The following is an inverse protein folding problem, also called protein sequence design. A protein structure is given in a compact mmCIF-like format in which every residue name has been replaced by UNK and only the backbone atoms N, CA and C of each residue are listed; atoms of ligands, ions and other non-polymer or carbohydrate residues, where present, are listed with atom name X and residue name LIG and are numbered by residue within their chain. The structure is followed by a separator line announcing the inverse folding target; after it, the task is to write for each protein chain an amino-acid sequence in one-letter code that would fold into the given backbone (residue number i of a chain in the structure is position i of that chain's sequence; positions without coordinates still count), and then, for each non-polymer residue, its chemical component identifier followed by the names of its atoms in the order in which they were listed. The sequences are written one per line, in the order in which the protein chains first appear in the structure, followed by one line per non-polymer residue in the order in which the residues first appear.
data_IF_605047225428
#
_entry.id   IF_605047225428
#
_cell.length_a   1.000
_cell.length_b   1.000
_cell.length_c   1.000
_cell.angle_alpha   90.00
_cell.angle_beta   90.00
_cell.angle_gamma   90.00
#
_symmetry.space_group_name_H-M   'P 1'
#
loop_
_entity.id
_entity.type
_entity.pdbx_description
1 polymer ?
#
# COMPACT_ATOMS: atom_id res chain seq x y z
N UNK A 1 29.67 21.35 -3.30
CA UNK A 1 28.46 20.15 -3.72
C UNK A 1 27.40 20.77 -4.51
N UNK A 2 27.23 21.37 -5.66
CA UNK A 2 26.63 22.37 -6.65
C UNK A 2 25.42 21.06 -6.38
N UNK A 3 23.86 21.88 -5.99
CA UNK A 3 22.88 20.97 -6.72
C UNK A 3 22.31 21.22 -7.52
N UNK A 4 21.86 20.04 -8.85
CA UNK A 4 21.30 20.61 -10.08
C UNK A 4 19.99 20.16 -9.94
N UNK A 5 18.78 21.05 -10.35
CA UNK A 5 17.61 20.50 -9.95
C UNK A 5 17.28 19.85 -11.33
N UNK A 6 16.90 18.95 -11.42
CA UNK A 6 16.25 17.30 -12.59
C UNK A 6 14.48 17.96 -12.13
N UNK A 7 14.38 18.32 -13.47
CA UNK A 7 12.53 18.16 -13.53
C UNK A 7 11.97 17.46 -13.44
N UNK A 8 11.53 16.97 -12.70
CA UNK A 8 10.27 15.59 -12.83
C UNK A 8 9.74 14.85 -14.55
N UNK A 9 9.67 14.08 -14.56
CA UNK A 9 8.83 13.34 -15.71
C UNK A 9 7.89 13.57 -15.93
N UNK A 10 6.98 14.02 -15.06
CA UNK A 10 5.43 14.31 -14.99
C UNK A 10 5.30 15.79 -15.34
N UNK A 11 5.97 16.94 -14.45
CA UNK A 11 6.37 18.33 -15.14
C UNK A 11 6.71 18.47 -16.86
N UNK A 12 7.86 17.63 -17.25
CA UNK A 12 7.96 17.47 -18.62
C UNK A 12 7.21 16.99 -19.56
N UNK A 13 6.52 15.99 -19.22
CA UNK A 13 4.85 15.47 -19.98
C UNK A 13 3.87 16.13 -20.19
N UNK A 14 3.79 16.96 -18.91
CA UNK A 14 2.90 18.41 -19.14
C UNK A 14 2.67 19.31 -20.00
N UNK A 15 3.48 20.05 -19.71
CA UNK A 15 4.41 20.86 -20.58
C UNK A 15 4.35 20.02 -22.26
N UNK A 16 4.66 19.62 -21.93
CA UNK A 16 5.04 19.04 -23.39
C UNK A 16 3.39 18.20 -24.38
N UNK A 17 2.29 18.50 -23.52
CA UNK A 17 0.88 18.14 -23.63
C UNK A 17 0.73 16.21 -23.72
N UNK A 18 1.88 15.57 -23.67
CA UNK A 18 2.05 14.35 -23.97
C UNK A 18 1.56 13.68 -22.43
N UNK A 19 0.86 14.18 -21.15
CA UNK A 19 0.60 13.37 -20.23
C UNK A 19 -0.79 12.89 -19.97
N UNK A 20 -1.33 13.00 -21.15
CA UNK A 20 -3.11 11.97 -21.48
C UNK A 20 -2.57 10.93 -22.12
N UNK A 21 -0.92 10.95 -23.32
CA UNK A 21 -0.71 9.78 -23.91
C UNK A 21 -0.07 8.68 -22.75
N UNK A 22 0.87 9.34 -21.90
CA UNK A 22 1.42 8.15 -20.80
C UNK A 22 0.52 8.03 -19.63
N UNK A 23 -0.74 8.13 -19.64
CA UNK A 23 -1.56 7.74 -18.46
C UNK A 23 -2.05 6.57 -19.25
N UNK A 24 -2.87 6.94 -20.77
CA UNK A 24 -3.20 5.89 -21.19
C UNK A 24 -2.15 4.67 -21.54
N UNK A 25 -1.16 4.81 -21.81
CA UNK A 25 -0.31 3.96 -21.60
C UNK A 25 0.22 3.22 -20.81
N UNK A 26 0.37 3.89 -19.30
CA UNK A 26 0.42 2.96 -18.11
C UNK A 26 -1.06 2.59 -17.59
N UNK A 27 -1.93 3.13 -17.70
CA UNK A 27 -3.32 2.24 -17.41
C UNK A 27 -3.62 0.63 -18.39
N UNK A 28 -3.09 0.47 -19.46
CA UNK A 28 -2.85 -0.89 -19.99
C UNK A 28 -1.94 -1.51 -19.14
N UNK A 29 -1.02 -1.06 -19.30
CA UNK A 29 0.34 -1.77 -18.01
C UNK A 29 0.00 -2.10 -16.57
N UNK A 30 -0.66 -1.52 -16.33
CA UNK A 30 -1.51 -1.93 -14.63
C UNK A 30 -1.92 -3.21 -14.55
N UNK A 31 -2.48 -3.69 -15.83
CA UNK A 31 -3.23 -5.24 -15.78
C UNK A 31 -1.58 -6.22 -15.67
N UNK A 32 -0.79 -6.39 -15.91
CA UNK A 32 0.31 -7.31 -16.21
C UNK A 32 1.22 -6.67 -14.83
N UNK A 33 1.06 -6.04 -14.39
CA UNK A 33 2.36 -5.08 -13.13
C UNK A 33 1.94 -5.75 -11.86
N UNK A 34 2.66 -6.33 -11.36
CA UNK A 34 2.47 -6.71 -9.65
C UNK A 34 2.36 -5.79 -8.91
N UNK A 35 3.07 -4.53 -9.36
CA UNK A 35 3.13 -3.15 -8.28
C UNK A 35 2.17 -2.18 -9.37
N UNK A 36 1.16 -1.50 -8.94
CA UNK A 36 -0.11 -0.33 -10.17
C UNK A 36 0.91 0.84 -9.66
N UNK A 37 1.60 1.22 -10.61
CA UNK A 37 2.38 2.52 -10.24
C UNK A 37 1.38 3.79 -10.71
N UNK A 38 1.33 4.84 -9.80
CA UNK A 38 0.77 5.76 -10.23
C UNK A 38 1.53 7.41 -10.55
N UNK A 39 2.40 6.83 -10.88
CA UNK A 39 3.82 8.06 -10.96
C UNK A 39 3.97 8.53 -9.54
N UNK A 40 4.28 9.99 -9.32
CA UNK A 40 5.22 10.33 -8.40
C UNK A 40 3.68 10.91 -7.05
N UNK A 41 2.27 10.19 -7.12
CA UNK A 41 1.46 10.01 -6.73
C UNK A 41 1.67 8.85 -5.39
N UNK A 42 1.57 7.23 -6.10
CA UNK A 42 1.61 6.47 -4.96
C UNK A 42 1.82 4.91 -5.63
N UNK A 43 2.41 4.28 -5.26
CA UNK A 43 2.70 2.20 -5.99
C UNK A 43 2.13 1.64 -5.06
N UNK A 44 1.28 0.92 -5.13
CA UNK A 44 0.15 0.26 -5.38
C UNK A 44 0.84 -1.20 -4.98
N UNK A 45 0.68 -2.10 -4.01
CA UNK A 45 1.31 -3.40 -3.80
C UNK A 45 -0.28 -4.37 -3.58
N UNK A 46 -0.31 -5.56 -4.06
CA UNK A 46 -1.28 -6.68 -3.59
C UNK A 46 -0.28 -7.29 -2.29
N UNK A 47 -1.14 -7.42 -1.15
CA UNK A 47 -0.19 -8.71 -0.13
C UNK A 47 -1.14 -9.82 0.45
N UNK A 48 -0.87 -10.56 1.15
CA UNK A 48 -2.16 -11.02 1.93
C UNK A 48 -1.23 -11.45 3.07
N UNK A 49 -2.15 -11.43 4.17
CA UNK A 49 -1.62 -11.30 5.67
C UNK A 49 -2.65 -12.84 6.06
N UNK A 50 -1.78 -13.74 7.02
CA UNK A 50 -2.33 -14.50 7.25
C UNK A 50 -2.30 -15.88 6.77
N UNK A 51 -2.78 -16.82 7.71
CA UNK A 51 -3.56 -18.55 7.41
C UNK A 51 -4.93 -18.61 8.11
N UNK A 52 -5.90 -18.62 7.22
CA UNK A 52 -5.81 -18.65 5.77
C UNK A 52 -5.49 -17.18 5.36
N UNK A 53 -5.02 -16.99 4.38
CA UNK A 53 -4.71 -15.46 3.29
C UNK A 53 -6.08 -14.01 3.92
N UNK A 54 -5.45 -13.34 4.11
CA UNK A 54 -6.42 -12.30 3.88
C UNK A 54 -6.09 -11.18 2.71
N UNK A 55 -6.48 -10.89 2.06
CA UNK A 55 -6.22 -9.99 0.98
C UNK A 55 -5.97 -8.37 0.94
N UNK A 56 -5.16 -7.27 0.40
CA UNK A 56 -5.00 -6.65 0.84
C UNK A 56 -4.42 -5.70 0.02
N UNK A 57 -4.94 -4.38 -0.81
CA UNK A 57 -3.79 -2.99 -1.39
C UNK A 57 -3.31 -2.35 -0.27
N UNK A 58 -1.71 -2.19 -0.70
CA UNK A 58 -0.83 -1.24 -0.06
C UNK A 58 -0.27 -0.03 -0.72
N UNK A 59 -0.10 0.86 0.22
CA UNK A 59 0.66 1.87 -0.74
C UNK A 59 2.21 1.74 -0.52
N UNK A 60 2.89 1.43 -0.97
CA UNK A 60 4.50 1.48 -0.76
C UNK A 60 5.02 2.66 -0.51
N UNK A 61 5.66 2.85 0.49
CA UNK A 61 5.68 4.02 1.40
C UNK A 61 7.36 3.94 1.47
N UNK A 62 8.34 4.38 0.79
CA UNK A 62 10.00 4.27 1.45
C UNK A 62 10.14 5.81 2.21
N UNK A 63 9.07 6.17 3.26
CA UNK A 63 9.30 7.22 4.28
C UNK A 63 9.09 6.29 5.49
N UNK A 64 8.72 5.76 5.74
CA UNK A 64 8.58 4.61 6.85
C UNK A 64 9.11 2.62 7.09
N UNK A 65 9.09 3.01 8.11
CA UNK A 65 9.77 1.07 7.97
C UNK A 65 8.37 0.27 8.88
N UNK A 66 7.60 0.91 9.24
CA UNK A 66 6.30 -0.24 9.82
C UNK A 66 5.08 -0.27 8.61
N UNK A 67 4.57 -1.52 8.57
CA UNK A 67 3.45 -1.69 8.44
C UNK A 67 2.22 -1.20 8.92
N UNK A 68 1.30 -1.00 8.57
CA UNK A 68 0.05 -0.41 9.31
C UNK A 68 -1.70 -0.78 8.24
N UNK A 69 -2.19 -1.69 9.02
CA UNK A 69 -3.29 -2.05 8.62
C UNK A 69 -4.33 -2.08 9.10
N UNK A 70 -5.71 -1.52 8.72
CA UNK A 70 -6.93 -1.85 9.44
C UNK A 70 -7.15 -2.57 10.31
N UNK A 71 -7.72 -2.94 11.30
CA UNK A 71 -8.24 -3.78 12.45
C UNK A 71 -9.29 -4.47 11.90
N UNK A 72 -10.08 -5.16 11.97
CA UNK A 72 -11.83 -5.43 12.42
C UNK A 72 -12.32 -4.96 13.32
N UNK A 73 -11.83 -4.39 14.00
CA UNK A 73 -12.07 -3.59 15.40
C UNK A 73 -12.11 -2.34 14.61
N UNK A 74 -11.36 -1.50 13.96
CA UNK A 74 -11.45 -0.07 13.45
C UNK A 74 -13.20 -0.23 12.91
N UNK A 75 -13.85 0.90 13.58
CA UNK A 75 -14.99 1.12 13.15
C UNK A 75 -15.09 2.40 12.17
N UNK A 76 -13.92 3.29 11.91
CA UNK A 76 -14.48 4.65 11.63
C UNK A 76 -14.55 4.04 10.26
N UNK A 77 -15.00 5.58 9.04
CA UNK A 77 -14.84 5.51 8.20
C UNK A 77 -13.51 5.16 7.26
N UNK A 78 -12.64 5.72 7.63
CA UNK A 78 -11.35 5.55 6.77
C UNK A 78 -10.60 3.57 6.72
N UNK A 79 -11.44 3.16 8.32
CA UNK A 79 -11.25 1.45 8.17
C UNK A 79 -12.22 0.72 7.48
N UNK A 80 -13.30 1.19 7.08
CA UNK A 80 -14.65 0.79 6.98
C UNK A 80 -14.59 0.79 5.25
N UNK A 81 -14.14 1.31 4.20
CA UNK A 81 -14.31 1.37 3.12
C UNK A 81 -12.67 0.71 2.71
N UNK A 82 -11.97 0.05 3.37
CA UNK A 82 -10.74 -0.63 3.01
C UNK A 82 -11.20 -2.26 3.70
N UNK A 83 -10.68 -3.12 3.28
CA UNK A 83 -10.45 -4.62 3.85
C UNK A 83 -9.85 -4.34 5.30
N UNK A 84 -10.24 -5.15 5.46
CA UNK A 84 -9.68 -5.05 7.41
C UNK A 84 -9.28 -6.26 8.12
N UNK A 85 -8.32 -6.05 8.39
CA UNK A 85 -7.54 -7.66 9.39
C UNK A 85 -8.28 -8.27 9.85
N UNK A 86 -9.01 -9.43 10.07
CA UNK A 86 -9.73 -10.21 11.08
C UNK A 86 -8.36 -10.94 11.89
N UNK A 87 -7.61 -10.69 12.98
CA UNK A 87 -7.08 -11.30 14.15
C UNK A 87 -7.29 -12.68 14.26
N UNK A 88 -8.61 -12.75 14.70
CA UNK A 88 -9.58 -14.14 14.85
C UNK A 88 -9.73 -15.13 13.97
N UNK A 89 -9.31 -14.75 12.75
CA UNK A 89 -9.49 -15.50 11.32
C UNK A 89 -8.51 -16.49 11.06
N UNK A 90 -6.92 -15.72 11.48
CA UNK A 90 -5.14 -16.39 11.22
C UNK A 90 -5.20 -17.27 12.59
N UNK A 91 -4.82 -18.58 12.03
CA UNK A 91 -4.19 -19.63 12.62
C UNK A 91 -2.45 -18.95 13.06
N UNK A 92 -1.85 -18.29 12.41
CA UNK A 92 -0.72 -17.80 12.44
C UNK A 92 -0.57 -16.42 12.92
N UNK A 93 -1.93 -15.46 12.94
CA UNK A 93 -1.62 -14.27 13.79
C UNK A 93 -1.10 -14.71 15.81
N UNK A 94 0.22 -13.69 16.03
CA UNK A 94 0.78 -13.24 17.13
C UNK A 94 0.34 -12.26 17.52
N UNK A 95 -0.76 -11.79 18.89
CA UNK A 95 -0.85 -10.59 19.34
C UNK A 95 0.49 -10.28 20.21
N UNK A 96 1.09 -9.46 19.80
CA UNK A 96 1.91 -8.24 20.72
C UNK A 96 1.28 -7.42 21.42
N UNK A 97 0.21 -6.84 21.32
CA UNK A 97 -0.71 -5.78 22.27
C UNK A 97 0.19 -4.54 22.46
N UNK A 98 1.07 -4.38 22.41
CA UNK A 98 1.44 -3.16 22.64
C UNK A 98 1.28 -1.84 21.58
N UNK A 99 1.35 -0.81 22.50
CA UNK A 99 -0.10 0.27 21.82
C UNK A 99 0.94 1.16 21.31
N UNK A 100 0.45 1.88 19.71
CA UNK A 100 1.08 2.48 19.26
C UNK A 100 0.40 3.36 18.92
N UNK A 101 0.99 4.95 19.16
CA UNK A 101 0.65 5.85 18.13
C UNK A 101 1.28 7.02 17.31
N UNK A 102 0.78 7.74 16.44
CA UNK A 102 1.15 8.80 15.68
C UNK A 102 0.33 9.97 15.04
N UNK A 103 1.04 10.83 15.45
CA UNK A 103 0.30 12.13 15.16
C UNK A 103 1.13 12.69 13.81
N UNK A 104 -0.01 13.40 13.40
CA UNK A 104 0.89 14.59 12.44
C UNK A 104 0.38 15.82 12.66
N UNK A 105 1.45 16.65 11.75
CA UNK A 105 1.02 18.42 11.72
C UNK A 105 -0.18 18.64 11.32
N UNK A 106 -0.76 18.37 10.57
CA UNK A 106 -2.30 18.24 9.82
C UNK A 106 -3.64 18.33 10.61
N UNK A 107 -3.12 17.58 12.18
CA UNK A 107 -4.25 16.82 12.88
C UNK A 107 -4.39 15.75 13.19
N UNK A 108 -4.40 15.33 11.90
CA UNK A 108 -4.78 13.78 11.43
C UNK A 108 -3.97 12.55 12.37
N UNK A 109 -3.94 11.48 12.75
CA UNK A 109 -3.51 10.27 13.56
C UNK A 109 -4.21 9.33 13.41
N UNK A 110 -3.16 7.90 13.30
CA UNK A 110 -3.30 6.83 13.78
C UNK A 110 -3.12 6.18 15.17
N UNK A 111 -3.47 5.58 15.29
CA UNK A 111 -3.48 4.55 16.40
C UNK A 111 -3.70 2.85 16.65
N UNK A 112 -3.28 2.49 17.48
CA UNK A 112 -3.50 0.75 17.10
C UNK A 112 -2.73 -0.25 17.80
N UNK A 113 -2.48 -1.33 17.74
CA UNK A 113 -1.22 -2.33 18.01
C UNK A 113 -0.99 -2.95 17.50
N UNK A 114 0.37 -3.76 18.44
CA UNK A 114 1.06 -4.61 17.26
C UNK A 114 0.89 -5.92 17.51
N UNK A 115 0.88 -6.53 16.35
CA UNK A 115 0.44 -7.73 15.85
C UNK A 115 1.84 -8.57 15.03
N UNK A 116 2.01 -9.70 14.60
CA UNK A 116 2.48 -10.30 13.97
C UNK A 116 1.81 -11.33 13.45
N UNK A 117 1.67 -11.36 11.83
CA UNK A 117 1.10 -12.59 11.35
C UNK A 117 2.22 -12.68 9.67
N UNK A 118 1.97 -14.02 9.20
CA UNK A 118 2.67 -14.17 7.75
C UNK A 118 2.09 -13.39 7.15
N UNK A 119 2.94 -11.96 6.30
CA UNK A 119 2.78 -11.06 5.26
C UNK A 119 3.17 -11.68 4.10
N UNK A 120 2.32 -11.57 3.28
CA UNK A 120 3.10 -12.39 1.93
C UNK A 120 3.12 -11.44 0.54
N UNK A 121 4.11 -10.81 0.29
CA UNK A 121 4.19 -9.90 -0.93
C UNK A 121 4.46 -10.56 -1.80
N UNK A 122 3.43 -10.41 -3.23
CA UNK A 122 3.51 -10.49 -4.71
C UNK A 122 2.33 -11.84 -4.71
N UNK A 123 1.09 -11.91 -4.51
CA UNK A 123 0.57 -13.86 -5.21
C UNK A 123 0.09 -13.24 -6.77
N UNK A 124 1.29 -14.29 -7.69
CA UNK A 124 0.80 -14.24 -8.71
C UNK A 124 0.03 -15.16 -8.85
N UNK A 125 -1.31 -14.75 -8.83
CA UNK A 125 -2.46 -16.54 -9.49
C UNK A 125 -1.67 -16.86 -10.35
N UNK A 126 -0.91 -16.47 -11.66
CA UNK A 126 -0.29 -16.92 -12.93
C UNK A 126 1.18 -18.13 -13.16
N UNK A 127 1.45 -17.87 -11.64
CA UNK A 127 2.61 -18.88 -12.26
C UNK A 127 2.88 -19.57 -11.17
N UNK A 128 1.76 -20.49 -10.61
CA UNK A 128 1.44 -21.85 -10.10
C UNK A 128 0.63 -22.32 -10.52
N UNK A 129 -0.02 -22.67 -11.74
CA UNK A 129 -0.81 -23.31 -12.68
C UNK A 129 -0.07 -23.93 -13.91
N UNK A 130 0.31 -24.84 -13.17
CA UNK A 130 1.38 -26.31 -14.32
C UNK A 130 2.76 -25.77 -14.99
#
# INVERSE_FOLDING_TARGET
MELTHIESRRHRLIREGKWMEHLRQKDALRITNVIRDYDDLEYLGNITIGTPPQYFQIVLDTGSSNLWIPSASCTSLSCTVHNQLNETASSTYANNGTSWHIGYLDGSGADGVLGTDIVRVSYCPFLFEN
#
